data_IF_045277949718
#
_entry.id   IF_045277949718
#
_cell.length_a   1.000
_cell.length_b   1.000
_cell.length_c   1.000
_cell.angle_alpha   90.00
_cell.angle_beta   90.00
_cell.angle_gamma   90.00
#
_symmetry.space_group_name_H-M   'P 1'
#
loop_
_entity.id
_entity.type
_entity.pdbx_description
1 polymer ?
#
# COMPACT_ATOMS: atom_id res chain seq x y z
N UNK A 1 -15.11 5.26 -30.65
CA UNK A 1 -14.43 3.80 -29.96
C UNK A 1 -14.38 3.54 -28.28
N UNK A 2 -15.09 3.26 -27.90
CA UNK A 2 -15.16 3.58 -26.23
C UNK A 2 -16.56 3.39 -25.17
N UNK A 3 -16.35 2.76 -23.98
CA UNK A 3 -17.31 2.79 -23.80
C UNK A 3 -18.21 3.94 -23.13
N UNK A 4 -19.88 3.69 -23.82
CA UNK A 4 -20.75 4.93 -23.49
C UNK A 4 -21.53 4.61 -22.59
N UNK A 5 -22.18 5.59 -21.94
CA UNK A 5 -23.28 5.83 -21.23
C UNK A 5 -24.19 6.57 -22.01
N UNK A 6 -25.52 6.04 -22.02
CA UNK A 6 -26.45 5.99 -23.28
C UNK A 6 -27.75 6.21 -22.52
N UNK A 7 -28.68 6.99 -22.71
CA UNK A 7 -30.07 7.59 -22.06
C UNK A 7 -30.99 7.49 -23.63
N UNK A 8 -32.02 6.34 -23.02
CA UNK A 8 -32.12 6.52 -24.54
C UNK A 8 -34.30 6.75 -24.18
N UNK A 9 -35.32 6.44 -24.86
CA UNK A 9 -36.51 6.15 -24.65
C UNK A 9 -37.18 5.41 -26.14
N UNK A 10 -38.55 4.42 -25.72
CA UNK A 10 -38.74 3.65 -26.93
C UNK A 10 -40.48 4.25 -26.71
N UNK A 11 -40.76 4.48 -28.06
CA UNK A 11 -42.02 4.90 -28.80
C UNK A 11 -42.01 4.40 -30.10
N UNK A 12 -43.64 3.52 -30.14
CA UNK A 12 -44.42 2.88 -30.88
C UNK A 12 -43.11 1.72 -31.71
N UNK A 13 -42.90 1.01 -30.98
CA UNK A 13 -41.59 0.07 -30.73
C UNK A 13 -40.16 0.80 -31.65
N UNK A 14 -40.08 2.05 -31.78
CA UNK A 14 -38.77 2.85 -32.27
C UNK A 14 -37.99 3.33 -31.15
N UNK A 15 -36.66 3.37 -30.84
CA UNK A 15 -35.58 3.28 -30.04
C UNK A 15 -35.49 4.78 -30.47
N UNK A 16 -34.64 5.41 -29.47
CA UNK A 16 -34.53 7.12 -29.37
C UNK A 16 -33.16 6.86 -28.67
N UNK A 17 -32.03 7.81 -29.12
CA UNK A 17 -31.12 7.78 -28.10
C UNK A 17 -31.37 9.33 -27.79
N UNK A 18 -31.21 9.72 -26.34
CA UNK A 18 -31.63 10.74 -25.85
C UNK A 18 -29.98 11.92 -25.60
N UNK A 19 -29.07 11.07 -25.19
CA UNK A 19 -28.30 11.25 -25.04
C UNK A 19 -26.96 9.97 -24.96
N UNK A 20 -25.72 10.42 -25.04
CA UNK A 20 -24.64 10.40 -24.66
C UNK A 20 -23.23 10.32 -24.37
N UNK A 21 -22.83 10.20 -23.59
CA UNK A 21 -21.70 10.37 -22.95
C UNK A 21 -20.61 8.98 -22.29
N UNK A 22 -19.40 9.51 -22.18
CA UNK A 22 -18.36 8.83 -21.50
C UNK A 22 -18.16 8.12 -20.63
N UNK A 23 -18.44 6.91 -20.10
CA UNK A 23 -18.91 6.33 -19.22
C UNK A 23 -17.98 6.77 -18.06
N UNK A 24 -18.52 6.73 -16.98
CA UNK A 24 -17.73 6.50 -15.71
C UNK A 24 -17.21 5.34 -15.19
N UNK A 25 -16.03 4.45 -14.90
CA UNK A 25 -15.58 4.02 -14.95
C UNK A 25 -14.72 3.16 -13.56
N UNK A 26 -15.02 2.16 -12.97
CA UNK A 26 -14.10 1.90 -11.91
C UNK A 26 -12.47 1.43 -12.38
N UNK A 27 -11.90 1.15 -11.25
CA UNK A 27 -10.41 1.02 -12.07
C UNK A 27 -10.34 -0.81 -12.41
N UNK A 28 -10.99 -1.73 -11.94
CA UNK A 28 -11.38 -2.95 -12.69
C UNK A 28 -12.00 -2.84 -14.16
N UNK A 29 -13.45 -1.84 -13.90
CA UNK A 29 -14.15 -1.82 -15.20
C UNK A 29 -13.25 -0.90 -16.48
N UNK A 30 -12.54 -0.34 -16.37
CA UNK A 30 -11.24 0.63 -16.92
C UNK A 30 -10.48 -0.97 -17.80
N UNK A 31 -9.79 -1.88 -16.88
CA UNK A 31 -8.79 -2.88 -17.52
C UNK A 31 -10.15 -3.62 -18.34
N UNK A 32 -10.78 -4.05 -17.71
CA UNK A 32 -12.34 -4.93 -18.48
C UNK A 32 -12.51 -4.63 -19.65
N UNK A 33 -12.75 -3.04 -19.83
CA UNK A 33 -13.07 -2.86 -21.27
C UNK A 33 -11.91 -3.01 -22.24
N UNK A 34 -10.57 -2.64 -21.58
CA UNK A 34 -9.76 -2.07 -22.29
C UNK A 34 -9.39 -3.61 -22.99
N UNK A 35 -9.41 -4.91 -22.29
CA UNK A 35 -9.27 -6.14 -22.84
C UNK A 35 -10.64 -6.45 -23.68
N UNK A 36 -11.70 -5.85 -23.25
CA UNK A 36 -12.68 -6.35 -24.29
C UNK A 36 -12.72 -6.12 -25.56
N UNK A 37 -11.96 -4.93 -25.39
CA UNK A 37 -12.17 -3.91 -26.98
C UNK A 37 -10.27 -4.57 -27.63
N UNK A 38 -9.92 -5.01 -27.41
CA UNK A 38 -9.20 -5.42 -28.04
C UNK A 38 -9.49 -7.04 -28.57
N UNK A 39 -9.84 -8.00 -27.80
CA UNK A 39 -10.73 -9.22 -28.21
C UNK A 39 -11.44 -8.96 -29.28
N UNK A 40 -12.60 -7.91 -29.23
CA UNK A 40 -13.57 -7.60 -30.07
C UNK A 40 -13.24 -6.87 -31.70
N UNK A 41 -11.40 -7.03 -31.26
CA UNK A 41 -10.92 -6.01 -32.63
C UNK A 41 -10.75 -4.51 -32.83
N UNK A 42 -11.28 -4.37 -31.68
CA UNK A 42 -11.96 -2.51 -31.70
C UNK A 42 -10.34 -1.27 -31.85
N UNK A 43 -9.71 -1.80 -30.95
CA UNK A 43 -8.25 -1.43 -30.56
C UNK A 43 -7.42 -2.05 -30.78
N UNK A 44 -6.02 -1.88 -30.84
CA UNK A 44 -4.93 -2.77 -30.86
C UNK A 44 -4.20 -2.76 -29.19
N UNK A 45 -3.30 -3.63 -28.85
CA UNK A 45 -3.12 -3.78 -27.45
C UNK A 45 -2.05 -2.87 -27.08
N UNK A 46 -1.66 -1.67 -28.14
CA UNK A 46 -0.83 -0.82 -27.05
C UNK A 46 -1.74 0.39 -27.00
N UNK A 47 -2.95 0.33 -27.89
CA UNK A 47 -4.00 1.25 -27.65
C UNK A 47 -4.73 1.08 -25.90
N UNK A 48 -4.86 -0.35 -25.83
CA UNK A 48 -5.33 -0.93 -24.59
C UNK A 48 -4.25 0.21 -23.35
N UNK A 49 -3.51 -0.52 -23.20
CA UNK A 49 -2.28 -0.02 -22.60
C UNK A 49 -2.51 1.56 -21.98
N UNK A 50 -2.46 2.15 -23.17
CA UNK A 50 -2.53 3.39 -23.11
C UNK A 50 -3.72 4.65 -22.54
N UNK A 51 -4.68 3.75 -22.59
CA UNK A 51 -5.61 3.81 -21.86
C UNK A 51 -6.49 3.89 -20.63
N UNK A 52 -5.34 2.75 -20.31
CA UNK A 52 -5.51 2.79 -18.89
C UNK A 52 -4.53 3.23 -17.76
N UNK A 53 -4.73 4.42 -17.48
CA UNK A 53 -3.94 5.20 -16.39
C UNK A 53 -2.98 4.29 -15.38
N UNK A 54 -1.83 5.18 -14.83
CA UNK A 54 -0.96 4.36 -13.40
C UNK A 54 -2.02 5.09 -12.45
N UNK A 55 -2.82 5.30 -12.09
CA UNK A 55 -3.52 5.98 -11.01
C UNK A 55 -4.53 4.42 -10.66
N UNK A 56 -5.43 4.13 -11.92
CA UNK A 56 -6.33 3.22 -11.86
C UNK A 56 -5.31 1.91 -11.85
N UNK A 57 -4.04 1.43 -12.51
CA UNK A 57 -3.17 0.46 -11.64
C UNK A 57 -2.88 0.71 -10.11
N UNK A 58 -2.37 1.83 -9.74
CA UNK A 58 -1.98 1.72 -8.47
C UNK A 58 -3.11 1.56 -8.01
N UNK A 59 -4.27 1.81 -7.70
CA UNK A 59 -5.93 1.33 -7.19
C UNK A 59 -6.09 -0.18 -6.93
N UNK A 60 -5.80 -0.72 -8.39
CA UNK A 60 -5.71 -2.05 -8.10
C UNK A 60 -4.90 -2.96 -7.45
N UNK A 61 -3.88 -2.64 -7.50
CA UNK A 61 -2.36 -3.28 -6.75
C UNK A 61 -2.38 -3.08 -4.95
N UNK A 62 -2.63 -2.23 -4.49
CA UNK A 62 -3.76 -2.20 -3.62
C UNK A 62 -5.03 -2.64 -3.06
N UNK A 63 -5.08 -3.15 -1.38
CA UNK A 63 -6.48 -3.31 -1.09
C UNK A 63 -7.34 -2.02 -1.28
N UNK A 64 -8.36 -2.04 -0.88
CA UNK A 64 -9.23 -0.68 -0.84
C UNK A 64 -10.38 -0.92 -0.40
N UNK A 65 -11.31 -0.50 0.51
CA UNK A 65 -13.06 -0.79 0.95
C UNK A 65 -13.48 -0.87 0.02
N UNK A 66 -14.81 -0.92 0.65
CA UNK A 66 -16.18 -1.16 -0.04
C UNK A 66 -16.42 -0.14 -0.35
N UNK A 67 -17.46 0.59 -1.50
CA UNK A 67 -17.76 1.77 -1.36
C UNK A 67 -19.08 1.90 -0.41
N UNK A 68 -19.78 0.68 -0.54
CA UNK A 68 -21.56 0.90 0.09
C UNK A 68 -20.57 0.90 1.81
N UNK A 69 -20.18 -0.14 2.32
CA UNK A 69 -19.30 0.21 3.64
C UNK A 69 -18.69 1.36 4.17
N UNK A 70 -17.75 2.46 3.36
CA UNK A 70 -17.33 3.57 3.15
C UNK A 70 -18.71 4.63 3.32
N UNK A 71 -19.65 4.41 2.47
CA UNK A 71 -20.73 5.70 2.64
C UNK A 71 -21.96 5.16 4.35
N UNK A 72 -21.42 4.18 4.68
CA UNK A 72 -22.04 3.92 6.38
C UNK A 72 -21.11 4.40 7.46
N UNK A 73 -19.73 4.66 6.57
CA UNK A 73 -18.62 4.40 8.22
C UNK A 73 -18.40 6.11 8.47
N UNK A 74 -18.32 6.03 9.97
CA UNK A 74 -17.87 7.23 10.47
C UNK A 74 -16.43 7.74 10.24
N UNK A 75 -16.40 9.07 9.30
CA UNK A 75 -15.00 9.67 8.91
C UNK A 75 -14.29 9.98 10.45
N UNK A 76 -13.13 9.75 10.98
CA UNK A 76 -12.48 10.29 12.40
C UNK A 76 -11.75 11.76 11.84
N UNK A 77 -11.32 11.21 10.84
CA UNK A 77 -9.95 11.87 10.77
C UNK A 77 -9.43 11.94 8.93
N UNK A 78 -8.91 13.17 8.71
CA UNK A 78 -8.12 13.50 7.72
C UNK A 78 -6.69 13.37 7.46
N UNK A 79 -6.13 13.05 7.19
CA UNK A 79 -4.68 13.31 6.44
C UNK A 79 -4.08 13.32 5.30
N UNK A 80 -2.77 13.02 5.42
CA UNK A 80 -2.14 12.77 4.15
C UNK A 80 -1.86 11.61 3.02
N UNK A 81 -2.41 11.24 2.69
CA UNK A 81 -2.22 9.99 1.63
C UNK A 81 -0.48 9.62 1.53
N UNK A 82 -0.50 8.95 2.52
CA UNK A 82 1.50 8.96 2.79
C UNK A 82 1.77 7.56 2.23
N UNK A 83 1.05 6.23 2.08
CA UNK A 83 1.09 5.08 1.25
C UNK A 83 -0.10 4.79 1.32
N UNK A 84 -0.25 4.13 0.17
CA UNK A 84 -1.51 3.43 -0.01
C UNK A 84 -1.95 2.12 0.24
N UNK A 85 -3.37 1.79 0.07
CA UNK A 85 -4.18 0.43 1.08
C UNK A 85 -5.09 0.80 1.83
N UNK A 86 -6.00 -0.47 1.95
CA UNK A 86 -6.92 -0.56 2.97
C UNK A 86 -6.14 -1.16 4.27
N UNK A 87 -6.48 -0.76 4.98
CA UNK A 87 -6.23 -1.77 6.45
C UNK A 87 -7.44 -1.46 7.54
N UNK A 88 -7.25 -2.23 8.58
CA UNK A 88 -8.29 -2.62 9.36
C UNK A 88 -7.42 -3.11 10.62
N UNK A 89 -7.67 -2.38 11.67
CA UNK A 89 -6.82 -3.41 12.94
C UNK A 89 -7.30 -2.12 14.43
N UNK A 90 -6.40 -2.94 15.35
CA UNK A 90 -7.04 -2.49 16.65
C UNK A 90 -5.62 -1.13 17.03
N UNK A 91 -6.09 -0.30 17.22
CA UNK A 91 -5.19 0.56 17.48
C UNK A 91 -4.54 0.16 19.18
N UNK A 92 -2.76 1.20 18.78
CA UNK A 92 -2.27 0.69 19.62
C UNK A 92 -1.12 2.11 19.46
N UNK A 93 -0.35 2.61 20.94
CA UNK A 93 0.38 3.86 21.21
C UNK A 93 1.66 3.29 20.97
N UNK A 94 2.05 2.36 21.44
CA UNK A 94 3.77 1.90 21.10
C UNK A 94 4.10 1.18 20.17
N UNK A 95 5.42 0.90 19.77
CA UNK A 95 5.71 -0.06 18.83
C UNK A 95 5.94 -1.32 19.71
N UNK A 96 6.01 -1.40 21.18
CA UNK A 96 6.17 -2.58 22.11
C UNK A 96 4.96 -3.51 21.67
N UNK A 97 3.94 -3.16 22.40
CA UNK A 97 2.65 -3.46 22.79
C UNK A 97 1.76 -3.78 21.15
N UNK A 98 2.09 -2.62 19.90
CA UNK A 98 1.95 -3.42 18.56
C UNK A 98 2.34 -4.71 17.94
N UNK A 99 3.76 -4.83 18.29
CA UNK A 99 4.28 -6.10 18.37
C UNK A 99 3.51 -7.26 19.28
N UNK A 100 3.47 -7.18 20.59
CA UNK A 100 2.41 -7.79 21.24
C UNK A 100 1.53 -8.73 20.80
N UNK A 101 0.55 -7.60 20.29
CA UNK A 101 -0.51 -7.68 20.13
C UNK A 101 -0.52 -7.95 18.45
N UNK A 102 0.01 -7.58 17.74
CA UNK A 102 0.31 -7.99 16.10
C UNK A 102 0.02 -9.85 16.18
N UNK A 103 0.52 -10.45 17.54
CA UNK A 103 0.82 -12.22 17.07
C UNK A 103 -0.70 -12.87 17.53
N UNK A 104 -1.88 -11.78 17.71
CA UNK A 104 -2.76 -12.03 17.71
C UNK A 104 -4.09 -11.40 17.00
N UNK A 105 -3.99 -10.51 16.59
CA UNK A 105 -5.00 -9.59 15.64
C UNK A 105 -4.39 -8.47 14.96
N UNK A 106 -4.53 -8.22 14.06
CA UNK A 106 -4.62 -6.73 13.48
C UNK A 106 -4.15 -5.80 13.84
N UNK A 107 -3.59 -4.79 14.13
CA UNK A 107 -2.80 -3.58 14.63
C UNK A 107 -2.42 -2.54 13.34
N UNK A 108 -3.21 -1.50 14.02
CA UNK A 108 -2.81 0.17 13.59
C UNK A 108 -2.00 0.64 14.66
N UNK A 109 -0.42 0.82 14.19
CA UNK A 109 0.07 1.94 15.20
C UNK A 109 -0.18 3.25 15.16
N UNK A 110 -0.88 3.89 15.91
CA UNK A 110 -0.85 5.42 16.34
C UNK A 110 -0.26 5.71 17.19
N UNK A 111 0.83 7.44 17.13
CA UNK A 111 1.59 7.82 16.83
C UNK A 111 1.46 9.26 16.97
N UNK A 112 2.37 9.95 17.70
CA UNK A 112 2.22 11.62 17.40
C UNK A 112 3.59 11.43 16.02
N UNK A 113 4.58 10.85 15.97
CA UNK A 113 5.63 11.26 15.06
C UNK A 113 6.23 9.53 15.40
N UNK A 114 6.82 9.25 14.08
CA UNK A 114 7.35 8.19 14.58
C UNK A 114 8.70 8.26 14.80
N UNK A 115 9.77 7.74 15.27
CA UNK A 115 11.48 7.62 15.30
C UNK A 115 11.78 6.07 14.80
N UNK A 116 12.97 5.87 14.67
CA UNK A 116 13.82 4.98 14.20
C UNK A 116 13.68 3.71 15.16
N UNK A 117 13.11 3.76 16.34
CA UNK A 117 12.47 2.80 17.77
C UNK A 117 11.44 1.92 17.36
N UNK A 118 10.70 2.52 16.50
CA UNK A 118 9.14 2.64 16.22
C UNK A 118 9.16 1.32 14.92
N UNK A 119 10.53 0.95 14.64
CA UNK A 119 10.24 0.20 12.95
C UNK A 119 9.75 -0.95 13.89
N UNK A 120 10.07 -1.66 14.81
CA UNK A 120 9.64 -3.22 14.76
C UNK A 120 7.72 -3.23 14.99
N UNK A 121 7.46 -1.92 15.56
CA UNK A 121 5.91 -1.58 15.65
C UNK A 121 5.87 -1.59 14.25
N UNK A 122 5.98 -0.74 13.42
CA UNK A 122 5.66 -0.46 12.07
C UNK A 122 5.43 -1.66 10.98
N UNK A 123 6.17 -2.53 11.44
CA UNK A 123 6.92 -4.12 10.52
C UNK A 123 5.15 -4.64 10.72
N UNK A 124 5.14 -4.58 12.08
CA UNK A 124 3.81 -5.77 12.70
C UNK A 124 2.92 -4.94 12.52
N UNK A 125 2.85 -3.83 12.53
CA UNK A 125 1.39 -3.25 12.33
C UNK A 125 0.87 -3.43 10.71
N UNK A 126 -0.07 -3.21 10.09
CA UNK A 126 -1.53 -3.29 9.13
C UNK A 126 -1.24 -1.65 8.45
N UNK A 127 -1.26 -1.12 9.37
CA UNK A 127 -1.09 0.40 9.02
C UNK A 127 -0.57 1.15 10.12
N UNK A 128 0.14 2.83 9.73
CA UNK A 128 0.80 3.52 10.75
C UNK A 128 -0.34 4.68 10.18
N UNK A 129 -0.78 5.34 11.17
CA UNK A 129 -1.45 6.77 11.48
C UNK A 129 -0.54 7.82 12.66
N UNK A 130 -0.22 8.97 11.82
CA UNK A 130 0.89 9.50 12.71
C UNK A 130 -0.16 10.91 12.50
N UNK A 131 0.14 11.79 14.03
CA UNK A 131 -0.79 12.74 14.08
C UNK A 131 0.25 14.13 13.34
N UNK A 132 1.41 14.09 13.07
CA UNK A 132 2.26 15.07 12.67
C UNK A 132 3.05 14.25 11.62
N UNK A 133 3.71 14.82 10.83
CA UNK A 133 4.49 14.58 9.84
C UNK A 133 3.88 14.80 8.21
N UNK A 134 5.04 14.52 7.19
CA UNK A 134 4.29 14.92 5.76
C UNK A 134 4.48 13.90 4.84
N UNK A 135 4.56 13.85 3.45
CA UNK A 135 5.17 12.74 2.93
C UNK A 135 6.71 12.34 3.09
N UNK A 136 7.30 13.34 3.13
CA UNK A 136 9.26 13.13 3.64
C UNK A 136 9.18 12.71 5.10
N UNK A 137 8.03 12.61 5.97
CA UNK A 137 7.99 12.11 7.20
C UNK A 137 8.96 10.59 7.42
N UNK A 138 9.44 11.02 8.75
CA UNK A 138 9.86 9.25 8.71
C UNK A 138 9.07 8.21 8.73
N UNK A 139 7.68 8.08 9.17
CA UNK A 139 6.24 7.29 8.54
C UNK A 139 6.18 7.14 7.74
N UNK A 140 5.95 8.07 6.76
CA UNK A 140 6.12 7.86 5.51
C UNK A 140 6.92 7.15 4.45
N UNK A 141 8.11 7.67 4.60
CA UNK A 141 9.47 7.14 3.72
C UNK A 141 9.21 5.03 4.35
N UNK A 142 8.97 4.98 5.61
CA UNK A 142 9.50 3.85 5.97
C UNK A 142 8.26 2.89 5.64
N UNK A 143 6.75 3.71 6.00
CA UNK A 143 5.85 2.42 5.54
C UNK A 143 5.39 2.73 4.36
N UNK A 144 5.98 3.44 3.09
CA UNK A 144 6.27 3.27 1.71
C UNK A 144 7.37 2.09 1.14
N UNK A 145 8.42 2.42 1.86
CA UNK A 145 9.68 0.87 1.78
C UNK A 145 9.32 -0.33 2.17
N UNK A 146 8.38 -0.31 3.13
CA UNK A 146 7.43 -1.46 3.60
C UNK A 146 6.33 -1.91 2.59
N UNK A 147 6.00 -1.58 1.84
CA UNK A 147 4.84 -1.38 0.84
C UNK A 147 3.16 -1.14 2.33
N UNK A 148 3.29 -0.76 3.55
CA UNK A 148 2.34 -0.46 4.58
C UNK A 148 1.58 0.61 4.23
N UNK A 149 0.80 0.01 4.49
CA UNK A 149 -0.63 1.72 4.43
C UNK A 149 -0.59 2.72 5.49
N UNK A 150 -0.57 3.76 5.25
CA UNK A 150 0.13 4.97 6.10
C UNK A 150 -0.89 6.46 5.84
N UNK A 151 -1.36 6.81 6.92
CA UNK A 151 -2.03 8.15 7.05
C UNK A 151 -0.98 9.10 7.74
N UNK A 152 -0.49 10.96 7.15
CA UNK A 152 0.00 11.13 8.14
C UNK A 152 -0.41 12.61 8.44
N UNK A 153 -0.07 13.29 9.49
CA UNK A 153 -0.46 14.72 9.52
C UNK A 153 -1.83 14.62 10.08
N UNK A 154 -2.56 13.68 10.79
CA UNK A 154 -3.74 13.61 11.33
C UNK A 154 -4.20 14.40 12.47
N UNK A 155 -3.64 16.41 12.28
CA UNK A 155 -3.80 16.96 13.43
C UNK A 155 -5.09 17.27 14.66
N UNK A 156 -5.98 16.83 14.77
CA UNK A 156 -7.50 16.67 15.04
C UNK A 156 -6.90 15.69 16.25
N UNK A 157 -6.52 14.88 16.40
CA UNK A 157 -6.06 13.89 17.35
C UNK A 157 -5.29 14.52 18.10
N UNK A 158 -5.27 14.00 19.57
CA UNK A 158 -5.24 14.18 20.88
C UNK A 158 -4.68 12.83 21.30
N UNK A 159 -3.28 12.41 21.54
CA UNK A 159 -3.07 10.76 22.43
C UNK A 159 -2.37 11.44 23.76
N UNK A 160 -3.33 10.20 24.91
CA UNK A 160 -2.87 10.37 25.96
C UNK A 160 -1.97 8.99 26.08
N UNK A 161 -0.97 9.12 26.23
CA UNK A 161 0.00 7.66 26.40
C UNK A 161 0.09 7.24 27.61
N UNK A 162 -0.19 7.97 28.61
CA UNK A 162 -0.79 7.29 30.07
C UNK A 162 -2.13 6.41 30.38
N UNK A 163 -3.00 7.49 29.91
CA UNK A 163 -4.45 6.70 29.96
C UNK A 163 -4.34 5.78 29.09
N UNK A 164 -3.84 5.48 27.81
CA UNK A 164 -3.88 4.60 26.52
C UNK A 164 -5.21 5.04 25.49
N UNK A 165 -5.22 6.21 25.61
CA UNK A 165 -6.52 6.77 24.95
C UNK A 165 -6.24 7.78 23.74
N UNK A 166 -6.73 8.17 22.76
CA UNK A 166 -6.86 8.83 21.54
C UNK A 166 -8.85 9.12 21.78
N UNK A 167 -8.48 10.93 21.51
CA UNK A 167 -9.72 11.86 21.20
C UNK A 167 -9.59 12.32 19.63
N UNK A 168 -10.22 12.12 18.96
CA UNK A 168 -10.64 12.54 17.83
C UNK A 168 -12.35 12.79 17.30
N UNK A 169 -12.57 13.75 16.53
CA UNK A 169 -13.43 13.74 16.47
C UNK A 169 -14.69 13.94 17.55
N UNK A 170 -14.29 14.32 18.75
CA UNK A 170 -15.19 14.41 19.93
C UNK A 170 -15.62 12.54 20.28
N UNK A 171 -15.06 12.01 20.06
CA UNK A 171 -14.93 10.74 20.56
C UNK A 171 -13.71 10.09 21.19
N UNK A 172 -13.83 9.89 22.37
CA UNK A 172 -12.63 8.80 22.49
C UNK A 172 -12.61 6.96 22.74
N UNK A 173 -11.09 6.83 21.79
CA UNK A 173 -11.24 5.52 21.65
C UNK A 173 -9.57 5.13 22.83
N UNK A 174 -9.96 3.84 23.13
CA UNK A 174 -8.57 3.53 23.88
C UNK A 174 -7.95 2.00 22.77
N UNK A 175 -6.58 1.79 23.48
CA UNK A 175 -6.11 0.78 23.00
C UNK A 175 -6.58 -0.46 23.32
N UNK A 176 -6.79 -1.15 21.87
CA UNK A 176 -7.59 -2.31 21.11
C UNK A 176 -8.79 -1.99 20.74
N UNK A 177 -9.53 -0.47 20.52
CA UNK A 177 -10.35 -0.10 19.72
C UNK A 177 -10.06 -0.44 18.24
N UNK A 178 -11.38 -0.59 17.10
CA UNK A 178 -10.53 -0.89 15.95
C UNK A 178 -11.00 0.33 15.13
N UNK A 179 -10.09 0.41 14.53
CA UNK A 179 -10.28 1.73 13.10
C UNK A 179 -10.06 1.05 11.43
N UNK A 180 -10.56 1.28 10.79
CA UNK A 180 -10.29 1.37 9.20
C UNK A 180 -9.14 2.25 9.08
N UNK A 181 -7.97 2.67 7.79
CA UNK A 181 -7.43 3.35 7.60
C UNK A 181 -7.25 2.92 5.92
N UNK A 182 -7.38 4.25 5.42
CA UNK A 182 -7.42 4.51 4.04
C UNK A 182 -6.54 5.14 3.33
N UNK A 183 -4.85 4.41 3.25
CA UNK A 183 -3.73 5.08 2.73
C UNK A 183 -4.16 5.93 0.89
N UNK A 184 -4.63 5.31 0.28
CA UNK A 184 -5.19 6.18 -0.86
C UNK A 184 -5.60 7.33 -0.55
N UNK A 185 -7.27 7.66 -0.12
CA UNK A 185 -7.52 8.82 0.41
C UNK A 185 -7.23 9.57 1.57
N UNK A 186 -6.41 8.59 2.65
CA UNK A 186 -5.71 9.75 3.47
C UNK A 186 -7.03 9.84 5.05
N UNK A 187 -8.06 8.78 4.45
CA UNK A 187 -9.48 9.38 5.48
C UNK A 187 -8.91 7.98 6.85
N UNK A 188 -9.19 8.28 8.06
CA UNK A 188 -9.76 7.05 8.74
C UNK A 188 -10.85 6.85 9.74
N UNK A 189 -11.45 5.85 9.38
CA UNK A 189 -12.74 5.75 9.87
C UNK A 189 -13.04 5.29 11.24
N UNK A 190 -14.28 5.27 11.67
CA UNK A 190 -14.49 4.28 13.15
C UNK A 190 -14.71 3.03 12.89
N UNK A 191 -13.95 1.74 13.52
CA UNK A 191 -14.17 0.36 13.72
C UNK A 191 -14.23 -0.04 12.19
N UNK A 192 -15.02 -1.36 12.11
CA UNK A 192 -14.25 -2.30 10.75
C UNK A 192 -14.92 -1.68 9.54
N UNK A 193 -14.24 -1.55 8.32
CA UNK A 193 -15.25 -1.18 7.20
C UNK A 193 -14.20 -2.70 5.82
N UNK A 194 -15.04 -2.96 5.44
CA UNK A 194 -15.20 -4.53 4.53
C UNK A 194 -14.29 -3.92 3.64
N UNK A 195 -13.08 -4.60 4.12
CA UNK A 195 -11.90 -4.38 2.78
C UNK A 195 -11.86 -5.38 1.64
N UNK A 196 -11.46 -4.90 0.35
CA UNK A 196 -11.49 -5.55 -0.24
C UNK A 196 -9.88 -5.99 -1.13
N UNK A 197 -9.61 -7.28 -0.97
CA UNK A 197 -8.15 -7.41 -1.00
C UNK A 197 -7.70 -7.35 -3.02
N UNK A 198 -6.35 -6.66 -2.87
CA UNK A 198 -6.03 -6.62 -4.28
C UNK A 198 -5.62 -7.88 -5.09
N UNK A 199 -6.49 -8.24 -5.65
CA UNK A 199 -6.63 -9.31 -6.89
C UNK A 199 -6.62 -8.72 -7.93
N UNK A 200 -5.19 -10.18 -8.42
CA UNK A 200 -5.46 -9.44 -10.02
C UNK A 200 -5.86 -10.46 -11.07
N UNK A 201 -6.97 -10.04 -11.23
CA UNK A 201 -8.20 -10.19 -12.29
C UNK A 201 -7.28 -11.08 -13.62
N UNK A 202 -7.53 -12.13 -14.55
CA UNK A 202 -6.87 -12.48 -15.27
C UNK A 202 -6.95 -11.67 -16.32
N UNK A 203 -7.84 -10.91 -16.64
CA UNK A 203 -7.84 -9.67 -17.37
C UNK A 203 -6.97 -8.41 -17.43
N UNK A 204 -6.71 -8.43 -15.94
CA UNK A 204 -5.20 -7.28 -15.50
C UNK A 204 -4.01 -8.11 -15.76
N UNK A 205 -4.12 -9.43 -15.52
CA UNK A 205 -2.70 -10.59 -15.84
C UNK A 205 -2.60 -9.94 -17.57
N UNK A 206 -3.74 -10.31 -18.44
CA UNK A 206 -3.30 -10.48 -19.83
C UNK A 206 -3.07 -8.88 -20.13
N UNK A 207 -3.32 -7.95 -19.71
CA UNK A 207 -2.96 -6.33 -20.03
C UNK A 207 -1.31 -6.20 -19.79
N UNK A 208 -1.07 -6.50 -18.34
CA UNK A 208 0.04 -6.73 -18.21
C UNK A 208 1.25 -7.92 -19.10
N UNK A 209 0.94 -8.89 -19.60
CA UNK A 209 1.11 -9.72 -20.66
C UNK A 209 1.60 -9.04 -21.53
N UNK A 210 0.38 -8.09 -22.15
CA UNK A 210 0.88 -7.40 -23.45
C UNK A 210 2.22 -6.02 -23.03
N UNK A 211 1.76 -5.08 -22.20
CA UNK A 211 2.95 -4.49 -21.63
C UNK A 211 4.10 -5.31 -21.74
N UNK A 212 4.60 -6.15 -20.94
CA UNK A 212 5.88 -7.00 -21.02
C UNK A 212 5.76 -7.19 -22.89
N UNK A 213 5.23 -7.84 -23.93
CA UNK A 213 5.19 -8.00 -25.16
C UNK A 213 5.96 -6.72 -26.22
N UNK A 214 5.86 -5.67 -25.83
CA UNK A 214 6.06 -3.78 -26.28
C UNK A 214 6.59 -2.98 -25.39
N UNK A 215 6.94 -3.07 -24.34
CA UNK A 215 8.13 -2.52 -23.81
C UNK A 215 9.61 -2.94 -23.95
N UNK A 216 10.51 -2.03 -24.42
CA UNK A 216 11.78 -2.06 -24.40
C UNK A 216 12.54 -1.82 -23.41
N UNK A 217 12.15 -1.53 -22.28
CA UNK A 217 13.05 -1.62 -21.07
C UNK A 217 12.85 -2.79 -19.83
N UNK A 218 13.86 -3.44 -18.82
CA UNK A 218 13.54 -4.44 -18.41
C UNK A 218 13.21 -3.78 -16.81
N UNK A 219 12.53 -4.12 -16.17
CA UNK A 219 11.79 -4.26 -14.67
C UNK A 219 13.08 -4.57 -14.02
N UNK A 220 14.17 -4.10 -13.24
CA UNK A 220 14.56 -4.64 -11.71
C UNK A 220 14.52 -4.39 -10.91
N UNK A 221 14.12 -4.68 -9.82
CA UNK A 221 14.04 -4.89 -8.20
C UNK A 221 14.97 -4.40 -7.35
N UNK A 222 14.76 -4.02 -6.28
CA UNK A 222 16.22 -4.04 -5.36
C UNK A 222 15.61 -4.75 -4.02
N UNK A 223 16.51 -5.83 -4.48
CA UNK A 223 16.34 -6.75 -3.05
C UNK A 223 17.93 -6.89 -2.43
N UNK A 224 17.92 -7.10 -1.65
CA UNK A 224 19.17 -6.89 -0.43
C UNK A 224 19.46 -8.59 0.34
N UNK A 225 18.48 -9.04 0.48
CA UNK A 225 18.39 -10.55 1.07
C UNK A 225 17.38 -11.60 0.39
N UNK A 226 17.49 -12.78 0.51
CA UNK A 226 16.86 -14.00 -1.05
C UNK A 226 15.47 -13.86 -0.76
N UNK A 227 14.68 -13.31 0.62
CA UNK A 227 13.32 -13.33 0.70
C UNK A 227 12.94 -12.03 -0.21
N UNK A 228 13.89 -10.61 -0.14
CA UNK A 228 13.51 -10.20 -1.37
C UNK A 228 13.40 -10.21 -2.38
N UNK A 229 14.81 -10.88 -3.49
CA UNK A 229 14.99 -11.42 -4.01
C UNK A 229 13.99 -12.51 -4.62
N UNK A 230 13.45 -13.56 -3.78
CA UNK A 230 12.51 -14.49 -4.43
C UNK A 230 10.95 -13.38 -4.33
N UNK A 231 10.60 -12.38 -3.74
CA UNK A 231 9.47 -12.14 -3.43
C UNK A 231 9.31 -10.57 -5.04
N UNK A 232 10.61 -9.81 -5.33
CA UNK A 232 10.84 -9.55 -6.53
C UNK A 232 10.37 -10.36 -7.91
N UNK A 233 11.14 -11.69 -7.84
CA UNK A 233 10.76 -12.65 -9.23
C UNK A 233 9.76 -12.99 -9.29
N UNK A 234 9.08 -12.97 -8.12
CA UNK A 234 7.41 -13.68 -7.94
C UNK A 234 6.50 -12.47 -8.45
N UNK A 235 6.38 -11.31 -8.79
CA UNK A 235 6.33 -10.42 -8.93
C UNK A 235 6.97 -9.92 -10.35
N UNK A 236 7.44 -10.48 -11.05
CA UNK A 236 8.17 -10.77 -12.11
C UNK A 236 9.15 -9.69 -12.79
N UNK A 237 9.89 -9.23 -11.32
CA UNK A 237 11.49 -8.40 -11.52
C UNK A 237 12.33 -9.47 -12.69
N UNK A 238 12.74 -8.62 -13.90
CA UNK A 238 13.87 -9.58 -14.52
C UNK A 238 15.20 -9.52 -14.07
N UNK A 239 15.63 -8.90 -12.79
CA UNK A 239 17.14 -9.15 -12.22
C UNK A 239 16.83 -8.17 -10.95
N UNK A 240 17.96 -8.19 -10.70
CA UNK A 240 18.23 -7.45 -9.33
C UNK A 240 18.97 -6.03 -10.15
N UNK A 241 18.31 -4.71 -9.65
CA UNK A 241 19.10 -3.26 -9.86
C UNK A 241 19.69 -2.89 -8.85
N UNK A 242 19.37 -3.32 -7.46
CA UNK A 242 20.54 -2.90 -6.51
C UNK A 242 20.08 -3.71 -5.40
N UNK A 243 21.62 -4.06 -5.22
CA UNK A 243 21.58 -4.79 -3.53
C UNK A 243 22.25 -3.86 -2.67
N UNK A 244 21.94 -3.83 -1.27
CA UNK A 244 22.87 -3.08 -0.77
C UNK A 244 23.26 -3.96 0.27
N UNK A 245 24.99 -4.44 -0.45
CA UNK A 245 25.73 -5.74 0.30
C UNK A 245 25.67 -5.01 2.21
N UNK A 246 25.61 -3.40 1.80
CA UNK A 246 26.17 -3.32 4.08
C UNK A 246 24.51 -3.85 4.92
N UNK A 247 23.80 -3.78 3.95
CA UNK A 247 22.50 -4.59 4.82
C UNK A 247 22.87 -6.07 5.32
N UNK A 248 23.88 -6.85 4.49
CA UNK A 248 24.33 -8.19 4.58
C UNK A 248 24.62 -8.48 6.10
N UNK A 249 25.10 -6.96 6.78
CA UNK A 249 26.42 -7.35 7.69
C UNK A 249 25.76 -6.88 9.20
N UNK A 250 24.43 -6.64 8.60
CA UNK A 250 23.43 -6.17 9.79
C UNK A 250 22.61 -7.63 10.33
N UNK A 251 22.65 -8.29 9.76
CA UNK A 251 22.06 -9.73 10.83
C UNK A 251 22.64 -10.38 11.87
N UNK A 252 21.85 -10.58 12.35
CA UNK A 252 22.50 -11.05 13.93
C UNK A 252 23.89 -12.13 14.01
N UNK A 253 23.62 -13.21 13.16
CA UNK A 253 24.86 -13.68 13.37
C UNK A 253 26.12 -12.99 12.77
N UNK A 254 25.88 -12.34 12.03
CA UNK A 254 27.24 -11.64 11.56
C UNK A 254 27.81 -10.25 12.11
N UNK A 255 26.90 -8.99 12.26
CA UNK A 255 26.74 -7.96 12.94
C UNK A 255 28.39 -8.26 13.70
N UNK A 256 28.61 -9.07 14.70
CA UNK A 256 29.20 -9.25 16.13
C UNK A 256 31.01 -9.45 15.06
N UNK A 257 30.66 -9.97 14.33
CA UNK A 257 32.01 -9.88 13.43
C UNK A 257 32.44 -9.08 12.66
N UNK A 258 31.33 -8.05 12.10
CA UNK A 258 31.76 -7.17 11.43
C UNK A 258 32.04 -6.01 12.44
N UNK A 259 31.88 -5.97 13.50
CA UNK A 259 32.01 -5.27 14.74
C UNK A 259 33.41 -5.57 15.12
N UNK A 260 33.74 -6.85 15.00
CA UNK A 260 35.60 -7.02 15.14
C UNK A 260 36.30 -6.59 14.39
N UNK A 261 36.12 -6.76 13.08
CA UNK A 261 36.49 -6.49 12.07
C UNK A 261 36.89 -5.12 11.88
N UNK A 262 35.74 -4.08 11.40
CA UNK A 262 35.70 -2.60 12.08
C UNK A 262 36.68 -2.13 13.13
N UNK A 263 36.98 -3.13 14.14
CA UNK A 263 37.57 -1.98 15.60
C UNK A 263 38.82 -2.99 15.54
N UNK A 264 39.20 -3.76 14.85
CA UNK A 264 40.90 -4.28 14.73
C UNK A 264 41.73 -3.60 14.31
N UNK A 265 42.67 -3.14 14.80
CA UNK A 265 44.26 -2.44 14.91
C UNK A 265 45.32 -3.05 13.87
N UNK A 266 45.00 -4.22 13.46
CA UNK A 266 45.66 -4.90 12.52
C UNK A 266 45.27 -5.95 11.18
N UNK A 267 45.80 -6.49 10.64
CA UNK A 267 45.38 -7.62 9.59
C UNK A 267 45.38 -8.81 9.73
N UNK A 268 45.80 -9.44 11.38
CA UNK A 268 45.99 -10.65 11.98
C UNK A 268 44.73 -10.92 12.98
N UNK A 269 44.38 -9.46 13.05
CA UNK A 269 42.66 -9.37 13.86
C UNK A 269 41.55 -9.24 13.38
N UNK A 270 41.37 -8.85 11.50
CA UNK A 270 41.04 -8.88 10.71
C UNK A 270 40.71 -10.28 10.42
N UNK A 271 41.64 -11.24 10.39
CA UNK A 271 41.78 -12.97 9.74
C UNK A 271 40.98 -13.27 11.36
N UNK A 272 41.14 -13.05 12.15
CA UNK A 272 40.29 -13.97 13.61
C UNK A 272 38.81 -14.00 13.10
N UNK A 273 38.66 -12.70 12.48
CA UNK A 273 37.04 -12.49 12.72
C UNK A 273 36.51 -13.37 11.49
N UNK A 274 37.00 -13.98 10.72
CA UNK A 274 36.65 -14.85 9.58
C UNK A 274 36.75 -16.32 10.28
N UNK A 275 36.74 -16.89 11.27
CA UNK A 275 36.57 -17.84 11.46
C UNK A 275 35.45 -18.17 12.34
#
# INVERSE_FOLDING_TARGET
>A
KDMQDIEFTIEDGKLYILQTRNAKRTPNAVVEVAVSLVEEGVISKEEAILRVGTEEINKLLHSTFEEKSLKQAQQLTQGLAASPGAAVGAIYFTAHEAVEAAKTKPVVLVREETSPEDIEGMVSSEAIVTLRGGMTSHAAVVARGMGKCCVCGCQNMIINYDEKTLKIAGITLKEGDVISVDGSSGKVYLGEVDKIDARFSDRFNKLLGWADEIRSLKVLANADNEVDAKVAFEFGAEGIGLCRTEHMFFEEDRISLVRKMILASDTNEIGRAHV
#
